data_IF_223884280634
#
_entry.id   IF_223884280634
#
_cell.length_a   1.000
_cell.length_b   1.000
_cell.length_c   1.000
_cell.angle_alpha   90.00
_cell.angle_beta   90.00
_cell.angle_gamma   90.00
#
_symmetry.space_group_name_H-M   'P 1'
#
loop_
_entity.id
_entity.type
_entity.pdbx_description
1 polymer ?
#
# COMPACT_ATOMS: atom_id res chain seq x y z
N UNK A 1 0.27 -14.00 -25.23
CA UNK A 1 0.70 -12.46 -25.21
C UNK A 1 1.87 -12.66 -24.20
N UNK A 2 2.39 -11.94 -24.42
CA UNK A 2 3.72 -12.29 -22.82
C UNK A 2 3.52 -12.10 -22.07
N UNK A 3 4.22 -11.95 -20.95
CA UNK A 3 3.58 -11.56 -19.49
C UNK A 3 3.67 -10.02 -19.16
N UNK A 4 4.52 -9.23 -19.91
CA UNK A 4 4.89 -7.87 -20.46
C UNK A 4 3.52 -6.98 -20.75
N UNK A 5 3.00 -7.84 -21.82
CA UNK A 5 1.67 -7.22 -22.51
C UNK A 5 1.20 -7.54 -21.73
N UNK A 6 0.39 -8.39 -21.31
CA UNK A 6 -0.73 -8.62 -20.07
C UNK A 6 -0.68 -7.63 -18.82
N UNK A 7 0.69 -7.30 -18.37
CA UNK A 7 0.68 -6.42 -17.07
C UNK A 7 -0.07 -5.18 -17.75
N UNK A 8 0.51 -4.92 -18.85
CA UNK A 8 0.63 -3.52 -19.72
C UNK A 8 -1.11 -3.25 -19.89
N UNK A 9 -1.81 -4.00 -19.96
CA UNK A 9 -3.40 -3.86 -20.17
C UNK A 9 -3.91 -4.15 -18.87
N UNK A 10 -3.46 -4.95 -18.17
CA UNK A 10 -3.64 -4.57 -16.44
C UNK A 10 -3.44 -2.98 -16.11
N UNK A 11 -2.61 -2.65 -16.19
CA UNK A 11 -2.14 -1.08 -15.84
C UNK A 11 -3.34 -0.47 -16.82
N UNK A 12 -3.33 -0.35 -17.93
CA UNK A 12 -4.25 0.23 -18.69
C UNK A 12 -5.69 -0.16 -18.22
N UNK A 13 -6.28 -0.71 -17.70
CA UNK A 13 -7.33 -1.01 -17.14
C UNK A 13 -7.94 -0.07 -15.60
N UNK A 14 -6.64 0.18 -14.95
CA UNK A 14 -6.52 0.70 -13.78
C UNK A 14 -7.04 2.45 -14.27
N UNK A 15 -7.14 2.64 -15.37
CA UNK A 15 -7.32 4.18 -15.86
C UNK A 15 -8.78 3.87 -15.96
N UNK A 16 -9.59 2.72 -16.26
CA UNK A 16 -10.92 3.12 -16.67
C UNK A 16 -11.96 3.52 -15.18
N UNK A 17 -12.67 4.09 -15.23
CA UNK A 17 -13.56 4.64 -14.18
C UNK A 17 -14.33 3.22 -13.44
N UNK A 18 -13.68 4.10 -11.74
CA UNK A 18 -14.26 2.85 -11.33
C UNK A 18 -13.39 1.37 -10.63
N UNK A 19 -12.21 0.61 -11.68
CA UNK A 19 -11.63 0.10 -11.77
C UNK A 19 -10.29 0.70 -10.28
N UNK A 20 -9.99 1.68 -10.40
CA UNK A 20 -8.54 2.18 -9.69
C UNK A 20 -9.51 2.33 -8.07
N UNK A 21 -9.82 1.93 -6.91
CA UNK A 21 -10.09 2.55 -5.81
C UNK A 21 -9.65 3.74 -5.14
N UNK A 22 -10.63 4.70 -5.33
CA UNK A 22 -10.53 5.93 -4.53
C UNK A 22 -9.05 6.01 -3.09
N UNK A 23 -8.54 6.48 -3.19
CA UNK A 23 -7.51 6.42 -1.72
C UNK A 23 -6.20 5.62 -2.28
N UNK A 24 -6.24 4.86 -3.81
CA UNK A 24 -5.27 4.53 -3.80
C UNK A 24 -4.42 4.53 -4.78
N UNK A 25 -3.16 4.97 -5.34
CA UNK A 25 -2.36 4.85 -6.43
C UNK A 25 -1.38 4.24 -6.50
N UNK A 26 -1.06 4.07 -7.98
CA UNK A 26 -0.22 2.68 -8.35
C UNK A 26 0.32 3.49 -9.79
N UNK A 27 2.25 2.62 -9.91
CA UNK A 27 2.40 3.43 -11.07
C UNK A 27 3.63 2.40 -10.98
N UNK A 28 3.49 1.31 -12.90
CA UNK A 28 4.66 0.43 -12.90
C UNK A 28 5.89 1.03 -12.73
N UNK A 29 7.05 0.42 -12.34
CA UNK A 29 8.51 0.53 -11.92
C UNK A 29 8.86 0.45 -13.91
N UNK A 30 9.53 1.62 -13.29
CA UNK A 30 9.93 1.83 -15.16
C UNK A 30 10.87 0.84 -16.02
N UNK A 31 11.95 0.60 -15.04
CA UNK A 31 12.78 -0.54 -15.11
C UNK A 31 12.66 -1.94 -15.05
N UNK A 32 11.76 -2.07 -14.13
CA UNK A 32 10.97 -3.63 -14.04
C UNK A 32 9.45 -3.08 -14.13
N UNK A 33 8.92 -3.74 -15.40
CA UNK A 33 7.20 -4.15 -15.27
C UNK A 33 6.80 -4.96 -14.79
N UNK A 34 7.65 -5.77 -14.12
CA UNK A 34 6.60 -6.66 -13.26
C UNK A 34 6.82 -6.55 -11.79
N UNK A 35 7.36 -5.06 -11.32
CA UNK A 35 7.09 -4.37 -9.78
C UNK A 35 6.18 -2.97 -10.27
N UNK A 36 5.08 -3.26 -9.54
CA UNK A 36 4.48 -1.65 -9.22
C UNK A 36 4.47 -1.17 -7.85
N UNK A 37 4.87 0.09 -7.71
CA UNK A 37 4.76 1.06 -6.85
C UNK A 37 3.28 1.92 -6.42
N UNK A 38 2.56 1.66 -5.13
CA UNK A 38 1.86 2.42 -5.21
C UNK A 38 1.44 2.62 -3.51
N UNK A 39 0.64 4.01 -3.46
CA UNK A 39 0.13 3.95 -2.05
C UNK A 39 -0.95 4.15 -1.84
N UNK A 40 -1.19 3.33 0.02
CA UNK A 40 -3.00 3.83 -0.34
C UNK A 40 -3.03 4.36 1.25
N UNK A 41 -3.68 5.46 0.81
CA UNK A 41 -4.57 6.92 1.70
C UNK A 41 -5.86 6.35 2.23
N UNK A 42 -6.18 5.94 3.76
CA UNK A 42 -6.86 5.61 4.35
C UNK A 42 -7.60 6.66 5.19
N UNK A 43 -8.89 7.25 4.85
CA UNK A 43 -9.47 8.18 5.05
C UNK A 43 -10.08 7.95 6.26
N UNK A 44 -10.44 6.77 6.59
CA UNK A 44 -11.62 6.55 7.85
C UNK A 44 -11.56 4.97 8.58
N UNK A 45 -11.88 4.50 9.88
CA UNK A 45 -12.02 3.60 10.89
C UNK A 45 -10.06 3.94 11.54
N UNK A 46 -9.48 2.65 12.07
CA UNK A 46 -8.81 2.60 12.93
C UNK A 46 -7.35 3.20 12.34
N UNK A 47 -7.51 3.32 10.46
CA UNK A 47 -5.83 3.34 10.22
C UNK A 47 -6.17 5.28 9.44
N UNK A 48 -7.42 5.66 9.99
CA UNK A 48 -7.82 7.21 9.37
C UNK A 48 -6.42 8.03 9.52
N UNK A 49 -6.21 8.68 8.36
CA UNK A 49 -4.66 9.50 8.03
C UNK A 49 -3.93 8.72 7.81
N UNK A 50 -3.70 7.35 7.46
CA UNK A 50 -2.40 6.45 7.42
C UNK A 50 -2.28 6.56 5.76
N UNK A 51 -1.05 6.81 5.51
CA UNK A 51 -0.48 6.39 4.08
C UNK A 51 1.08 5.54 3.83
N UNK A 52 0.17 4.57 3.49
CA UNK A 52 0.73 3.43 3.32
C UNK A 52 1.29 3.08 1.85
N UNK A 53 2.69 2.69 1.75
CA UNK A 53 3.14 2.03 0.72
C UNK A 53 3.16 0.99 0.52
N UNK A 54 3.83 0.33 -0.95
CA UNK A 54 3.61 -0.36 -0.87
C UNK A 54 4.01 -0.86 -2.57
N UNK A 55 3.98 -2.15 -2.38
CA UNK A 55 4.82 -2.68 -4.12
C UNK A 55 3.40 -3.95 -4.37
N UNK A 56 3.42 -4.02 -5.89
CA UNK A 56 2.99 -5.25 -6.27
C UNK A 56 4.16 -6.12 -7.42
N UNK A 57 4.15 -7.25 -7.05
CA UNK A 57 5.13 -7.79 -7.98
C UNK A 57 4.33 -8.95 -8.63
N UNK A 58 4.61 -9.62 -9.66
CA UNK A 58 4.10 -9.71 -10.54
C UNK A 58 5.16 -11.03 -10.82
N UNK A 59 4.80 -11.79 -11.57
CA UNK A 59 5.61 -13.52 -11.45
C UNK A 59 5.68 -12.85 -12.82
N UNK A 60 6.71 -13.39 -13.47
CA UNK A 60 7.17 -13.92 -14.79
C UNK A 60 6.09 -14.62 -15.66
N UNK A 61 5.31 -15.45 -15.26
CA UNK A 61 4.34 -16.14 -16.27
C UNK A 61 3.23 -15.38 -15.86
N UNK A 62 3.04 -14.09 -15.55
CA UNK A 62 1.50 -13.41 -15.03
C UNK A 62 1.08 -13.40 -16.76
N UNK A 63 -0.74 -13.96 -16.47
CA UNK A 63 -1.72 -14.30 -15.49
C UNK A 63 -2.02 -16.00 -15.66
N UNK A 64 -0.65 -16.37 -15.98
CA UNK A 64 -0.48 -18.22 -15.71
C UNK A 64 0.50 -18.47 -15.01
N UNK A 65 0.14 -19.26 -13.87
CA UNK A 65 0.62 -19.82 -13.10
C UNK A 65 1.60 -20.43 -13.25
N UNK A 66 3.19 -20.62 -13.11
CA UNK A 66 4.12 -21.69 -13.07
C UNK A 66 3.49 -23.06 -13.39
N UNK A 67 3.83 -23.62 -14.21
CA UNK A 67 3.40 -24.84 -14.14
C UNK A 67 3.44 -25.60 -13.19
N UNK A 68 3.05 -26.19 -12.11
CA UNK A 68 3.71 -26.91 -10.84
C UNK A 68 3.83 -28.57 -11.61
N UNK A 69 3.98 -28.75 -12.96
CA UNK A 69 4.19 -30.09 -13.58
C UNK A 69 5.54 -30.55 -13.88
N UNK A 70 6.59 -29.92 -13.33
CA UNK A 70 7.84 -29.78 -13.92
C UNK A 70 8.73 -30.35 -12.62
N UNK A 71 7.46 -31.11 -11.56
CA UNK A 71 8.14 -31.99 -10.47
C UNK A 71 8.33 -33.14 -10.74
N UNK A 72 9.71 -33.30 -11.58
CA UNK A 72 11.13 -34.34 -11.54
C UNK A 72 11.85 -34.12 -10.97
N UNK A 73 12.94 -34.32 -10.16
CA UNK A 73 14.05 -34.32 -9.62
C UNK A 73 14.41 -32.51 -9.12
N UNK A 74 14.30 -32.89 -7.79
CA UNK A 74 15.79 -32.62 -7.21
C UNK A 74 15.21 -32.78 -5.60
N UNK A 75 15.61 -34.12 -5.22
CA UNK A 75 15.79 -34.13 -3.72
C UNK A 75 17.29 -33.41 -3.69
N UNK A 76 16.60 -32.26 -2.72
CA UNK A 76 17.84 -32.04 -1.44
C UNK A 76 17.14 -30.73 -0.94
N UNK A 77 17.53 -31.03 0.83
CA UNK A 77 17.43 -29.98 1.72
C UNK A 77 15.95 -29.64 1.58
N UNK A 78 15.77 -30.48 3.42
CA UNK A 78 14.70 -29.80 4.29
C UNK A 78 14.76 -28.17 4.98
N UNK A 79 14.89 -27.51 4.67
CA UNK A 79 14.68 -26.42 5.47
C UNK A 79 13.09 -25.09 4.42
N UNK A 80 12.14 -25.04 5.31
CA UNK A 80 11.25 -23.95 4.94
C UNK A 80 9.72 -24.25 3.83
N UNK A 81 9.48 -25.34 4.15
CA UNK A 81 8.22 -25.74 3.25
C UNK A 81 6.62 -24.92 3.70
N UNK A 82 6.99 -23.56 3.84
CA UNK A 82 5.73 -22.77 4.15
C UNK A 82 6.13 -21.83 3.25
N UNK A 83 6.88 -21.42 2.27
CA UNK A 83 6.92 -20.34 1.21
C UNK A 83 6.40 -21.13 0.17
N UNK A 84 6.24 -22.13 -0.58
CA UNK A 84 5.59 -23.12 -1.65
C UNK A 84 4.38 -23.09 -1.98
N UNK A 85 3.17 -22.36 -1.49
CA UNK A 85 2.28 -22.27 -2.00
C UNK A 85 2.05 -21.33 -3.26
N UNK A 86 2.67 -21.75 -3.87
CA UNK A 86 3.53 -21.11 -5.33
C UNK A 86 2.04 -20.97 -6.45
N UNK A 87 0.80 -20.74 -6.21
CA UNK A 87 -0.01 -20.32 -7.40
C UNK A 87 0.54 -18.99 -7.84
N UNK A 88 1.87 -19.35 -8.75
CA UNK A 88 2.77 -17.94 -9.25
C UNK A 88 1.75 -17.08 -10.03
N UNK A 89 0.60 -16.84 -10.22
CA UNK A 89 -0.27 -16.67 -10.63
C UNK A 89 -0.85 -15.02 -10.52
N UNK A 90 -1.35 -15.00 -9.05
CA UNK A 90 -1.23 -13.98 -8.40
C UNK A 90 -0.38 -12.72 -8.14
N UNK A 91 -0.87 -11.69 -8.50
CA UNK A 91 0.30 -10.31 -8.48
C UNK A 91 0.13 -10.24 -6.81
N UNK A 92 1.14 -10.51 -5.84
CA UNK A 92 1.72 -10.21 -4.94
C UNK A 92 2.04 -8.60 -4.36
N UNK A 93 1.37 -8.27 -2.97
CA UNK A 93 1.43 -6.57 -2.20
C UNK A 93 2.83 -6.94 -0.92
N UNK A 94 3.43 -5.99 -1.05
CA UNK A 94 4.43 -6.03 -0.17
C UNK A 94 4.31 -4.82 0.23
N UNK A 95 3.70 -4.48 1.91
CA UNK A 95 3.83 -2.84 1.99
C UNK A 95 5.65 -2.54 2.79
N UNK A 96 5.75 -1.51 2.27
CA UNK A 96 7.15 -0.84 2.87
C UNK A 96 7.24 0.37 4.07
N UNK A 97 5.93 0.26 4.67
CA UNK A 97 5.47 1.08 5.84
C UNK A 97 5.18 0.16 6.86
N UNK A 98 5.53 -0.07 8.15
CA UNK A 98 5.21 -1.15 8.99
C UNK A 98 3.80 -0.96 9.34
N UNK A 99 2.79 -1.71 9.07
CA UNK A 99 1.16 -1.64 9.48
C UNK A 99 0.71 -2.66 10.12
N UNK A 100 0.45 -2.55 11.51
CA UNK A 100 -0.28 -3.24 12.73
C UNK A 100 -1.68 -3.94 12.04
N UNK A 101 -1.38 -4.80 10.92
CA UNK A 101 -3.39 -5.29 9.81
C UNK A 101 -2.73 -6.62 10.01
N UNK A 102 -3.83 -7.13 10.54
CA UNK A 102 -3.99 -9.07 10.74
C UNK A 102 -3.82 -9.74 9.19
N UNK A 103 -3.55 -9.60 8.09
CA UNK A 103 -3.57 -9.98 7.37
C UNK A 103 -1.83 -9.42 6.70
N UNK A 104 -1.12 -8.77 7.47
CA UNK A 104 0.31 -7.97 6.85
C UNK A 104 1.28 -9.10 7.47
N UNK A 105 2.20 -9.71 6.98
CA UNK A 105 3.77 -9.98 7.83
C UNK A 105 4.05 -9.11 8.24
N UNK A 106 4.43 -9.00 9.40
CA UNK A 106 4.99 -7.91 10.24
C UNK A 106 6.97 -7.74 9.66
N UNK A 107 7.70 -9.09 8.86
CA UNK A 107 9.04 -9.23 8.91
C UNK A 107 9.23 -8.97 7.46
N UNK A 108 8.44 -8.92 6.63
CA UNK A 108 8.54 -8.70 5.15
C UNK A 108 7.87 -7.82 4.43
N UNK A 109 6.55 -7.89 5.20
CA UNK A 109 5.44 -6.71 4.85
C UNK A 109 3.90 -7.39 3.64
N UNK A 110 4.67 -8.62 3.59
CA UNK A 110 3.82 -9.44 2.26
C UNK A 110 2.30 -9.32 3.40
N UNK A 111 1.52 -9.10 2.19
CA UNK A 111 0.01 -9.12 2.73
C UNK A 111 -0.57 -10.39 1.89
N UNK A 112 -1.29 -10.89 2.66
CA UNK A 112 -1.83 -12.03 2.37
C UNK A 112 -3.25 -11.94 1.74
N UNK A 113 -3.71 -12.42 0.41
CA UNK A 113 -4.84 -12.31 -0.01
C UNK A 113 -5.47 -13.25 -0.83
N UNK A 114 -4.94 -14.68 -0.38
CA UNK A 114 -5.51 -15.69 -0.64
C UNK A 114 -6.74 -16.17 -0.11
N UNK A 115 -7.42 -15.53 1.06
CA UNK A 115 -8.65 -15.58 1.40
C UNK A 115 -9.54 -15.29 -0.11
N UNK A 116 -9.56 -14.04 -0.34
CA UNK A 116 -10.05 -13.43 -1.39
C UNK A 116 -9.81 -14.77 -2.47
N UNK A 117 -8.22 -14.61 -2.95
CA UNK A 117 -8.15 -15.19 -4.07
C UNK A 117 -7.37 -16.60 -4.35
N UNK A 118 -7.73 -17.77 -3.87
CA UNK A 118 -7.11 -18.62 -3.73
C UNK A 118 -6.64 -19.43 -5.24
N UNK A 119 -7.15 -19.19 -6.44
CA UNK A 119 -6.86 -19.72 -7.55
C UNK A 119 -6.93 -17.84 -8.65
N UNK A 120 -5.63 -17.23 -9.05
CA UNK A 120 -5.88 -16.70 -10.18
C UNK A 120 -6.70 -17.12 -11.29
N UNK A 121 -7.59 -16.37 -11.68
CA UNK A 121 -8.35 -16.77 -12.99
C UNK A 121 -7.99 -15.69 -14.20
N UNK A 122 -6.90 -16.39 -15.02
CA UNK A 122 -6.74 -15.46 -15.54
C UNK A 122 -8.37 -14.70 -16.34
N UNK A 123 -8.30 -13.23 -16.94
CA UNK A 123 -8.90 -12.32 -17.48
C UNK A 123 -10.45 -12.50 -16.62
N UNK A 124 -10.60 -12.88 -15.51
CA UNK A 124 -11.72 -12.91 -15.00
C UNK A 124 -11.26 -12.19 -13.79
N UNK A 125 -10.33 -12.31 -13.00
CA UNK A 125 -9.13 -11.82 -11.42
C UNK A 125 -8.40 -10.92 -12.48
N UNK A 126 -8.59 -9.47 -11.85
CA UNK A 126 -7.51 -8.30 -12.51
C UNK A 126 -6.92 -7.65 -11.54
N UNK A 127 -5.95 -6.63 -11.84
CA UNK A 127 -5.40 -6.15 -10.26
C UNK A 127 -6.08 -5.19 -9.15
N UNK A 128 -7.37 -4.58 -10.30
CA UNK A 128 -8.13 -3.82 -9.65
C UNK A 128 -8.96 -4.55 -8.99
N UNK A 129 -9.03 -5.93 -9.14
CA UNK A 129 -9.73 -6.55 -7.90
C UNK A 129 -8.84 -6.83 -6.60
N UNK A 130 -8.06 -6.91 -6.96
CA UNK A 130 -6.99 -6.84 -5.83
C UNK A 130 -6.65 -6.10 -5.37
N UNK A 131 -6.48 -4.42 -5.34
CA UNK A 131 -6.84 -3.34 -4.84
C UNK A 131 -8.09 -3.13 -4.44
N UNK A 132 -9.04 -3.23 -5.01
CA UNK A 132 -10.26 -3.42 -4.25
C UNK A 132 -10.44 -4.12 -3.26
N UNK A 133 -9.86 -5.20 -2.58
CA UNK A 133 -9.75 -6.36 -1.33
C UNK A 133 -8.86 -5.75 -0.69
N UNK A 134 -7.08 -5.37 -1.00
CA UNK A 134 -6.75 -4.50 0.10
C UNK A 134 -7.47 -3.03 0.48
N UNK A 135 -8.09 -2.42 -0.25
CA UNK A 135 -8.75 -1.52 -0.01
C UNK A 135 -9.73 -1.56 1.42
N UNK A 136 -10.44 -3.10 1.01
CA UNK A 136 -11.77 -3.10 1.56
C UNK A 136 -11.18 -4.08 2.88
N UNK A 137 -9.96 -4.51 3.00
CA UNK A 137 -9.52 -4.93 4.52
C UNK A 137 -9.28 -4.13 5.07
N UNK A 138 -8.58 -2.85 5.27
CA UNK A 138 -8.66 -1.81 6.03
C UNK A 138 -10.21 -1.12 7.26
N UNK A 139 -10.87 -1.40 6.13
CA UNK A 139 -12.48 -0.91 6.59
C UNK A 139 -12.60 -2.02 7.95
N UNK A 140 -13.72 -1.64 8.52
CA UNK A 140 -14.27 -2.53 9.83
C UNK A 140 -14.62 -3.64 9.35
N UNK A 141 -15.93 -3.67 8.48
CA UNK A 141 -16.52 -4.56 7.38
C UNK A 141 -15.11 -5.84 6.59
N UNK A 142 -14.41 -5.09 6.63
CA UNK A 142 -13.06 -6.40 6.19
C UNK A 142 -12.50 -6.72 6.92
N UNK A 143 -12.39 -5.92 8.09
CA UNK A 143 -12.02 -6.97 9.16
C UNK A 143 -12.21 -7.97 9.97
N UNK A 144 -13.83 -7.60 10.28
CA UNK A 144 -14.80 -8.51 10.28
C UNK A 144 -14.93 -9.84 9.71
N UNK A 145 -15.13 -10.00 8.40
CA UNK A 145 -14.89 -10.34 7.85
C UNK A 145 -13.61 -11.67 8.05
N UNK A 146 -12.64 -11.22 8.34
CA UNK A 146 -11.07 -11.91 8.29
C UNK A 146 -11.33 -12.36 10.26
N UNK A 147 -12.03 -12.09 10.86
CA UNK A 147 -12.48 -12.67 12.13
C UNK A 147 -13.31 -13.68 12.25
N UNK A 148 -14.45 -13.50 11.58
CA UNK A 148 -15.66 -13.99 11.26
C UNK A 148 -15.34 -15.53 10.43
N UNK A 149 -14.11 -16.22 10.05
CA UNK A 149 -14.18 -17.48 9.30
C UNK A 149 -13.24 -17.82 9.81
N UNK A 150 -13.77 -18.87 11.04
CA UNK A 150 -13.14 -19.62 12.17
C UNK A 150 -11.92 -20.88 11.26
N UNK A 151 -11.49 -21.06 9.90
CA UNK A 151 -10.65 -21.37 9.01
C UNK A 151 -9.20 -20.23 8.58
N UNK A 152 -9.91 -19.37 8.92
CA UNK A 152 -8.64 -18.12 9.00
C UNK A 152 -7.84 -17.87 10.00
N UNK A 153 -8.17 -18.27 11.11
CA UNK A 153 -6.92 -18.14 12.12
C UNK A 153 -5.26 -18.71 11.74
N UNK A 154 -5.85 -19.57 10.57
CA UNK A 154 -4.65 -20.19 9.51
C UNK A 154 -3.68 -19.12 8.39
N UNK A 155 -4.77 -18.47 8.37
CA UNK A 155 -4.39 -17.39 7.51
C UNK A 155 -3.89 -15.93 8.01
N UNK A 156 -4.23 -15.41 9.09
CA UNK A 156 -3.51 -14.50 9.88
C UNK A 156 -1.98 -14.29 9.82
N UNK A 157 -1.36 -13.46 8.96
CA UNK A 157 -0.27 -12.97 8.97
C UNK A 157 0.80 -12.45 10.08
N UNK A 158 -0.16 -12.11 10.87
CA UNK A 158 -0.28 -11.36 12.25
C UNK A 158 -1.53 -11.34 12.99
N UNK A 159 -0.65 -12.86 14.10
CA UNK A 159 -1.59 -13.25 15.40
C UNK A 159 -2.17 -12.60 16.27
N UNK A 160 -0.97 -11.40 16.61
CA UNK A 160 -1.37 -10.07 17.34
C UNK A 160 -2.32 -9.33 17.26
N UNK A 161 -2.21 -8.84 15.81
CA UNK A 161 -3.34 -7.78 15.02
C UNK A 161 -4.55 -8.56 15.10
N UNK A 162 -4.78 -10.24 14.95
CA UNK A 162 -5.70 -11.02 14.67
C UNK A 162 -6.78 -10.79 16.10
N UNK A 163 -5.62 -11.43 16.94
CA UNK A 163 -6.36 -11.72 18.20
C UNK A 163 -6.80 -9.94 19.11
N UNK A 164 -5.79 -9.21 19.02
CA UNK A 164 -6.25 -7.60 19.52
C UNK A 164 -7.81 -7.15 18.95
N UNK A 165 -7.41 -6.99 17.59
CA UNK A 165 -8.78 -6.81 17.08
C UNK A 165 -10.43 -7.52 17.33
N UNK A 166 -9.78 -9.35 17.95
CA UNK A 166 -11.06 -10.10 18.14
C UNK A 166 -11.76 -9.79 19.70
N UNK A 167 -10.03 -9.80 20.95
CA UNK A 167 -10.39 -9.68 21.91
C UNK A 167 -9.94 -8.56 22.64
N UNK A 168 -9.54 -7.68 22.36
CA UNK A 168 -8.70 -6.53 23.15
C UNK A 168 -8.79 -5.36 21.80
N UNK A 169 -10.28 -4.46 21.05
CA UNK A 169 -10.74 -3.92 20.16
C UNK A 169 -9.53 -2.49 20.65
N UNK A 170 -9.75 -2.16 21.89
CA UNK A 170 -8.92 -0.80 22.16
C UNK A 170 -7.67 -1.01 21.76
N UNK A 171 -6.86 -2.07 21.94
CA UNK A 171 -5.43 -2.44 22.27
C UNK A 171 -5.48 -1.94 20.66
N UNK A 172 -6.29 -2.92 19.58
CA UNK A 172 -5.74 -2.79 18.22
C UNK A 172 -6.01 -1.71 17.70
N UNK A 173 -6.72 -0.52 18.00
CA UNK A 173 -7.34 0.46 17.55
C UNK A 173 -6.10 1.75 17.90
N UNK A 174 -5.38 1.83 18.80
CA UNK A 174 -4.43 1.98 19.28
C UNK A 174 -3.10 1.73 18.60
N UNK A 175 -2.95 0.51 18.38
CA UNK A 175 -1.64 0.13 17.58
C UNK A 175 -1.98 0.70 15.85
N UNK A 176 -3.29 0.15 15.40
CA UNK A 176 -3.38 0.61 14.04
C UNK A 176 -3.45 2.10 13.98
N UNK A 177 -3.63 3.00 14.93
CA UNK A 177 -3.73 4.41 14.66
C UNK A 177 -2.32 4.90 14.80
N UNK A 178 -1.32 4.26 15.62
CA UNK A 178 0.03 4.14 15.73
C UNK A 178 0.82 4.34 14.48
N UNK A 179 0.11 2.69 13.70
CA UNK A 179 0.80 2.66 12.13
C UNK A 179 0.61 3.49 11.15
N UNK A 180 -0.45 3.74 11.32
CA UNK A 180 -0.81 5.24 10.32
C UNK A 180 -0.55 6.90 10.82
N UNK A 181 0.06 6.67 12.06
CA UNK A 181 0.76 8.34 12.73
C UNK A 181 2.40 7.81 11.77
N UNK A 182 3.06 6.90 11.89
CA UNK A 182 4.34 6.56 11.66
C UNK A 182 4.12 6.50 9.97
N UNK A 183 3.34 5.80 9.42
CA UNK A 183 3.19 6.05 7.96
C UNK A 183 3.51 7.54 7.46
N UNK A 184 2.69 8.34 8.24
CA UNK A 184 3.35 9.63 7.67
C UNK A 184 4.84 10.56 7.95
N UNK A 185 5.40 9.49 8.68
CA UNK A 185 6.56 10.34 9.16
C UNK A 185 7.67 10.99 8.25
N UNK A 186 8.24 11.62 7.73
CA UNK A 186 9.11 11.82 7.02
C UNK A 186 10.08 11.03 6.63
N UNK A 187 10.58 10.20 7.98
CA UNK A 187 11.00 8.90 7.32
C UNK A 187 10.79 7.87 6.86
N UNK A 188 9.04 7.88 6.73
CA UNK A 188 8.53 6.48 6.36
C UNK A 188 8.34 7.06 4.66
N UNK A 189 7.99 8.63 4.84
CA UNK A 189 7.79 9.17 3.56
C UNK A 189 8.96 9.40 1.84
N UNK A 190 9.69 9.65 2.85
CA UNK A 190 11.24 10.14 1.86
C UNK A 190 12.32 9.30 1.93
N UNK A 191 12.99 9.21 1.01
CA UNK A 191 14.19 8.63 0.43
C UNK A 191 14.95 9.65 1.70
N UNK A 192 15.52 8.74 2.84
CA UNK A 192 16.75 8.97 3.48
C UNK A 192 17.93 8.84 2.44
N UNK A 193 18.40 10.34 2.17
CA UNK A 193 19.92 10.90 1.89
C UNK A 193 20.44 10.11 2.84
N UNK A 194 21.58 9.38 2.42
CA UNK A 194 22.75 9.11 3.61
C UNK A 194 23.31 10.63 4.03
N UNK A 195 23.04 11.53 4.10
CA UNK A 195 24.13 12.80 4.71
C UNK A 195 25.11 12.46 5.80
N UNK A 196 25.45 11.08 5.77
CA UNK A 196 26.54 10.62 6.49
C UNK A 196 27.66 11.41 6.44
N UNK A 197 28.01 12.16 7.11
CA UNK A 197 29.04 13.14 7.34
C UNK A 197 29.93 12.08 8.65
N UNK A 198 30.91 10.98 7.71
CA UNK A 198 31.34 10.22 8.39
C UNK A 198 32.64 8.91 7.34
N UNK A 199 33.97 9.58 7.99
CA UNK A 199 35.08 8.82 7.07
C UNK A 199 34.84 6.90 6.65
N UNK A 200 34.47 6.59 5.66
CA UNK A 200 34.89 5.69 5.24
C UNK A 200 35.91 5.53 3.93
N UNK A 201 37.02 5.51 4.29
CA UNK A 201 38.06 4.86 3.17
C UNK A 201 37.42 3.73 2.13
N UNK A 202 36.77 4.21 1.06
CA UNK A 202 36.03 3.11 -0.11
C UNK A 202 36.48 3.25 -1.35
N UNK A 203 37.54 3.10 -1.94
CA UNK A 203 37.43 3.66 -3.40
C UNK A 203 36.99 2.90 -4.12
N UNK A 204 35.59 3.17 -4.60
CA UNK A 204 35.45 2.72 -5.84
C UNK A 204 34.73 4.30 -7.17
N UNK A 205 35.23 4.34 -8.25
CA UNK A 205 35.30 5.13 -9.34
C UNK A 205 33.48 4.33 -9.59
N UNK A 206 32.63 5.55 -9.94
CA UNK A 206 31.92 5.72 -10.54
C UNK A 206 31.32 7.15 -10.68
N UNK A 207 32.38 8.47 -11.37
CA UNK A 207 31.51 9.48 -11.90
C UNK A 207 30.33 9.37 -13.14
N UNK A 208 28.97 9.11 -12.42
CA UNK A 208 28.19 9.95 -13.15
C UNK A 208 27.86 10.72 -12.75
N UNK A 209 27.50 12.19 -12.82
CA UNK A 209 27.44 13.31 -12.76
C UNK A 209 25.50 13.35 -13.02
N UNK A 210 24.51 12.83 -12.18
CA UNK A 210 23.38 13.23 -12.72
C UNK A 210 23.31 14.05 -10.80
N UNK A 211 22.71 15.61 -11.40
CA UNK A 211 22.96 16.23 -10.64
C UNK A 211 20.85 16.42 -10.33
N UNK A 212 20.31 15.29 -10.18
CA UNK A 212 18.92 15.22 -9.99
C UNK A 212 18.79 16.32 -8.16
N UNK A 213 18.54 17.03 -8.48
CA UNK A 213 18.41 18.33 -7.61
C UNK A 213 16.96 17.59 -6.95
N UNK A 214 17.26 16.62 -6.09
CA UNK A 214 15.91 15.83 -5.23
C UNK A 214 15.12 17.26 -4.78
N UNK A 215 13.67 16.86 -5.20
CA UNK A 215 12.89 17.94 -4.83
C UNK A 215 13.16 17.49 -3.22
N UNK A 216 13.32 18.94 -2.26
CA UNK A 216 13.22 19.14 -0.76
C UNK A 216 12.16 19.56 -0.72
N UNK A 217 10.93 19.01 0.38
CA UNK A 217 9.97 19.02 0.76
C UNK A 217 9.92 19.54 2.09
N UNK A 218 10.35 20.80 2.01
CA UNK A 218 10.17 21.46 3.34
C UNK A 218 8.41 21.85 3.81
N UNK A 219 7.80 21.68 4.95
CA UNK A 219 6.98 22.43 5.36
C UNK A 219 6.75 23.97 5.16
N UNK A 220 6.19 23.93 4.40
CA UNK A 220 5.31 25.23 3.82
C UNK A 220 5.18 26.10 5.18
N UNK A 221 5.53 27.60 5.60
CA UNK A 221 5.58 28.34 6.34
C UNK A 221 4.26 28.96 6.24
N UNK A 222 3.18 29.51 7.51
CA UNK A 222 2.18 30.33 7.53
C UNK A 222 1.69 30.87 6.02
N UNK A 223 2.95 31.58 5.79
CA UNK A 223 2.98 33.10 4.53
C UNK A 223 3.16 32.48 3.47
N UNK A 224 3.66 31.27 2.64
CA UNK A 224 3.81 30.64 1.70
C UNK A 224 2.38 29.61 1.37
N UNK A 225 1.75 29.03 2.75
CA UNK A 225 0.58 28.16 2.57
C UNK A 225 -0.60 29.19 2.67
N UNK A 226 -0.57 30.32 2.78
CA UNK A 226 -1.50 31.69 2.27
C UNK A 226 -1.33 31.93 0.82
N UNK A 227 0.15 32.07 0.57
CA UNK A 227 0.02 32.06 -1.06
C UNK A 227 -0.40 30.95 -1.85
N UNK A 228 -0.01 29.65 -1.35
CA UNK A 228 -1.29 28.48 -2.21
C UNK A 228 -1.48 28.67 -2.00
N UNK A 229 -2.91 28.77 -0.84
CA UNK A 229 -4.38 29.05 -0.99
C UNK A 229 -4.77 29.94 -1.96
N UNK A 230 -4.32 31.34 -2.07
CA UNK A 230 -4.70 32.23 -3.12
C UNK A 230 -4.61 31.76 -4.50
N UNK A 231 -3.67 31.35 -5.08
CA UNK A 231 -3.45 30.43 -6.10
C UNK A 231 -4.49 29.30 -6.49
N UNK A 232 -4.37 28.52 -5.59
CA UNK A 232 -5.95 27.59 -5.49
C UNK A 232 -7.20 28.18 -5.43
N UNK A 233 -7.46 29.39 -5.36
CA UNK A 233 -8.97 29.77 -5.38
C UNK A 233 -8.89 31.02 -5.83
N UNK A 234 -9.21 30.62 -7.30
CA UNK A 234 -9.41 32.16 -7.97
C UNK A 234 -10.70 31.54 -9.01
N UNK A 235 -12.01 32.24 -8.26
CA UNK A 235 -13.57 32.45 -8.87
C UNK A 235 -14.74 32.50 -7.52
N UNK A 236 -14.61 33.12 -7.21
CA UNK A 236 -15.82 33.86 -6.33
C UNK A 236 -16.13 34.60 -5.81
N UNK A 237 -15.90 36.11 -6.34
CA UNK A 237 -15.41 37.64 -5.91
C UNK A 237 -16.15 38.34 -6.88
N UNK A 238 -17.33 38.39 -7.33
CA UNK A 238 -17.93 39.68 -7.92
C UNK A 238 -19.40 39.54 -6.83
N UNK A 239 -19.06 40.59 -5.80
CA UNK A 239 -20.69 41.29 -5.58
C UNK A 239 -21.05 40.51 -3.92
N UNK A 240 -21.07 41.74 -2.92
CA UNK A 240 -22.46 40.81 -1.82
C UNK A 240 -21.57 41.35 -0.30
N UNK A 241 -21.63 42.57 -0.06
CA UNK A 241 -21.36 43.18 1.48
C UNK A 241 -22.71 42.72 2.20
N UNK A 242 -22.42 42.08 3.29
CA UNK A 242 -22.96 42.16 4.54
C UNK A 242 -22.98 41.15 5.58
N UNK A 243 -22.57 41.77 6.69
CA UNK A 243 -22.00 41.24 7.80
C UNK A 243 -22.72 39.75 8.25
N UNK A 244 -22.24 38.98 8.78
CA UNK A 244 -22.69 38.41 10.23
C UNK A 244 -21.61 37.33 10.82
N UNK A 245 -21.53 37.96 12.20
CA UNK A 245 -21.02 37.32 13.36
C UNK A 245 -20.45 35.48 13.45
N UNK A 246 -20.20 34.94 14.25
CA UNK A 246 -19.42 33.33 14.30
C UNK A 246 -20.89 33.06 15.16
N UNK A 247 -21.22 32.13 14.88
CA UNK A 247 -21.84 30.97 15.76
C UNK A 247 -21.32 29.87 16.41
N UNK A 248 -21.04 29.80 17.43
CA UNK A 248 -20.76 28.89 18.53
C UNK A 248 -22.13 28.06 18.87
N UNK A 249 -21.58 26.21 18.66
CA UNK A 249 -22.60 25.62 19.70
C UNK A 249 -23.70 24.86 18.60
N UNK A 250 -23.82 23.84 18.15
CA UNK A 250 -24.82 22.81 18.79
C UNK A 250 -24.09 21.12 18.94
N UNK A 251 -24.80 20.68 20.40
CA UNK A 251 -24.60 19.53 20.73
C UNK A 251 -26.44 18.94 20.21
N UNK A 252 -25.82 17.35 20.28
CA UNK A 252 -27.16 16.39 20.49
C UNK A 252 -27.37 15.64 19.23
N UNK A 253 -27.41 14.53 19.07
CA UNK A 253 -27.81 13.50 20.29
C UNK A 253 -26.99 12.50 19.62
#
# INVERSE_FOLDING_TARGET
MSSKQEISLEYASLRLPGHCPLGIWVIPCPNDTHTWSGVLFVHRGYYAGGIFRFEIKFSPHYPYGGDSRSRVESRKSRTNERDNRQDGSVPRIYFKSDCFHPLINQQDGFFDSTSRFKTWRPHQDFVFHLLHFLKSSFKRSGLEKIISSPEDESTAQNMAAFKAYRDQTQVFANLASQSATLSCSPSSLYKQTSSSNGNSNHSDRDSDDNNYKLIKFSPLNDQEWREVRSRMVPALSTSGNSSKQPFDQIKEE
#
